data_IF_022244569325
#
_entry.id   IF_022244569325
#
_cell.length_a   1.000
_cell.length_b   1.000
_cell.length_c   1.000
_cell.angle_alpha   90.00
_cell.angle_beta   90.00
_cell.angle_gamma   90.00
#
_symmetry.space_group_name_H-M   'P 1'
#
loop_
_entity.id
_entity.type
_entity.pdbx_description
1 polymer ?
#
# COMPACT_ATOMS: atom_id res chain seq x y z
N UNK A 1 1.27 6.50 13.57
CA UNK A 1 1.50 6.95 12.70
C UNK A 1 1.18 5.48 11.39
N UNK A 2 1.12 6.04 9.96
CA UNK A 2 0.90 5.33 8.95
C UNK A 2 1.02 5.99 7.49
N UNK A 3 0.97 5.19 6.30
CA UNK A 3 1.17 5.35 5.07
C UNK A 3 0.06 5.04 4.58
N UNK A 4 -0.58 5.96 3.23
CA UNK A 4 -1.07 5.38 2.24
C UNK A 4 -0.50 5.23 1.14
N UNK A 5 -0.38 3.75 0.76
CA UNK A 5 0.16 3.75 -0.97
C UNK A 5 -0.57 3.39 -1.59
N UNK A 6 -0.39 3.90 -2.77
CA UNK A 6 -1.23 3.78 -4.05
C UNK A 6 -0.29 2.49 -5.19
N UNK A 7 -0.86 1.22 -4.96
CA UNK A 7 0.31 0.06 -5.45
C UNK A 7 -1.11 -0.71 -5.63
N UNK A 8 -0.59 -1.12 -6.68
CA UNK A 8 -0.92 -2.39 -7.49
C UNK A 8 -0.07 -3.70 -7.39
N UNK A 9 -1.09 -5.02 -6.83
CA UNK A 9 -0.46 -6.11 -6.58
C UNK A 9 -0.23 -7.48 -7.51
N UNK A 10 -1.20 -6.68 -8.86
CA UNK A 10 -0.91 -6.87 -10.13
C UNK A 10 0.60 -6.44 -10.68
N UNK A 11 0.91 -5.42 -10.15
CA UNK A 11 2.01 -5.01 -11.21
C UNK A 11 3.19 -4.05 -10.02
N UNK A 12 3.76 -4.80 -9.43
CA UNK A 12 4.87 -4.97 -8.20
C UNK A 12 6.00 -4.13 -8.28
N UNK A 13 6.48 -3.88 -9.78
CA UNK A 13 7.17 -3.13 -10.11
C UNK A 13 8.35 -2.43 -8.87
N UNK A 14 8.39 -1.09 -8.38
CA UNK A 14 9.78 -0.85 -7.97
C UNK A 14 9.06 -0.69 -6.35
N UNK A 15 7.79 -0.52 -6.31
CA UNK A 15 7.11 -0.14 -5.24
C UNK A 15 7.22 -1.23 -4.14
N UNK A 16 7.23 -2.41 -4.53
CA UNK A 16 6.93 -3.62 -3.75
C UNK A 16 8.33 -3.63 -2.53
N UNK A 17 9.21 -2.85 -2.73
CA UNK A 17 10.22 -2.88 -1.81
C UNK A 17 9.75 -1.81 -0.59
N UNK A 18 9.30 -0.89 -0.85
CA UNK A 18 9.01 0.39 0.14
C UNK A 18 7.78 -0.83 0.82
N UNK A 19 6.56 -1.28 0.17
CA UNK A 19 5.53 -2.25 0.60
C UNK A 19 5.81 -3.31 1.73
N UNK A 20 6.92 -3.83 1.26
CA UNK A 20 7.74 -4.82 2.14
C UNK A 20 8.08 -4.58 2.97
N UNK A 21 8.98 -3.29 3.02
CA UNK A 21 9.84 -2.54 4.46
C UNK A 21 8.42 -1.96 5.44
N UNK A 22 7.56 -1.37 5.31
CA UNK A 22 6.46 -1.01 5.39
C UNK A 22 5.77 -2.04 6.29
N UNK A 23 5.38 -3.37 5.71
CA UNK A 23 4.87 -4.35 6.32
C UNK A 23 6.01 -4.70 7.78
N UNK A 24 7.53 -5.26 7.34
CA UNK A 24 7.89 -5.45 8.54
C UNK A 24 7.95 -4.19 9.58
N UNK A 25 7.36 -3.20 9.35
CA UNK A 25 7.83 -2.16 10.15
C UNK A 25 6.61 -2.04 11.18
N UNK A 26 5.57 -2.71 10.31
CA UNK A 26 4.18 -2.83 11.19
C UNK A 26 3.72 -4.11 12.07
N UNK A 27 4.79 -4.69 12.09
CA UNK A 27 5.03 -6.22 12.76
C UNK A 27 5.09 -5.51 14.15
N UNK A 28 6.16 -5.03 14.70
CA UNK A 28 6.91 -4.02 15.55
C UNK A 28 5.99 -2.92 16.31
N UNK A 29 4.99 -1.97 15.14
CA UNK A 29 4.82 -0.88 15.69
C UNK A 29 3.17 -1.04 15.01
N UNK A 30 2.65 -0.13 15.56
CA UNK A 30 0.87 0.06 15.28
C UNK A 30 1.05 1.52 14.01
N UNK A 31 1.54 0.99 12.95
CA UNK A 31 1.79 1.34 11.83
C UNK A 31 0.62 0.61 11.16
N UNK A 32 -0.60 1.58 10.85
CA UNK A 32 -1.00 1.21 9.31
C UNK A 32 -0.83 1.62 8.09
N UNK A 33 -1.12 0.29 7.42
CA UNK A 33 -0.78 0.54 5.65
C UNK A 33 -1.99 0.34 5.06
N UNK A 34 -2.96 1.36 4.62
CA UNK A 34 -3.68 1.74 3.71
C UNK A 34 -3.23 1.42 1.94
N UNK A 35 -3.44 -0.13 1.49
CA UNK A 35 -3.02 0.06 0.07
C UNK A 35 -4.50 0.48 -0.58
N UNK A 36 -4.05 1.44 -2.10
CA UNK A 36 -5.19 2.01 -3.11
C UNK A 36 -4.86 1.30 -4.15
N UNK A 37 -5.76 0.27 -4.47
CA UNK A 37 -5.28 -0.19 -5.61
C UNK A 37 -5.78 0.69 -7.01
N UNK A 38 -5.38 0.25 -8.64
CA UNK A 38 -6.32 1.45 -9.39
C UNK A 38 -7.83 0.99 -9.89
N UNK A 39 -8.11 -0.33 -8.86
CA UNK A 39 -9.71 -0.30 -9.36
C UNK A 39 -10.33 0.29 -7.93
N UNK A 40 -9.88 0.67 -7.02
CA UNK A 40 -10.47 1.27 -5.92
C UNK A 40 -10.34 3.09 -6.24
N UNK A 41 -9.31 3.48 -7.53
CA UNK A 41 -9.45 4.74 -7.52
C UNK A 41 -10.63 4.92 -8.69
N UNK A 42 -10.73 3.95 -9.38
CA UNK A 42 -11.87 3.91 -10.61
C UNK A 42 -13.08 3.56 -10.05
N UNK A 43 -13.52 3.04 -8.61
CA UNK A 43 -14.74 3.06 -8.37
C UNK A 43 -15.32 4.09 -7.70
N UNK A 44 -14.36 5.27 -6.86
CA UNK A 44 -14.15 6.57 -6.62
C UNK A 44 -14.70 7.35 -7.48
N UNK A 45 -14.15 7.79 -8.76
CA UNK A 45 -14.90 8.06 -9.79
C UNK A 45 -16.28 8.05 -10.54
N UNK A 46 -16.45 7.28 -10.09
CA UNK A 46 -18.32 7.18 -10.48
C UNK A 46 -19.28 7.57 -9.41
#
# INVERSE_FOLDING_TARGET
>A
MGCLLIYDEEFPGKTKYFFEDAQNYQADHPYEIRLISMDDLQNFSE
#
